data_IF_207812692305
#
_entry.id   IF_207812692305
#
_cell.length_a   1.000
_cell.length_b   1.000
_cell.length_c   1.000
_cell.angle_alpha   90.00
_cell.angle_beta   90.00
_cell.angle_gamma   90.00
#
_symmetry.space_group_name_H-M   'P 1'
#
loop_
_entity.id
_entity.type
_entity.pdbx_description
1 polymer ?
#
# COMPACT_ATOMS: atom_id res chain seq x y z
N UNK A 1 -1.88 -30.36 -18.08
CA UNK A 1 -1.45 -29.89 -16.91
C UNK A 1 -0.60 -28.59 -16.82
N UNK A 2 -1.87 -27.66 -16.38
CA UNK A 2 -1.42 -26.05 -16.15
C UNK A 2 -0.44 -25.88 -15.28
N UNK A 3 1.10 -25.27 -15.72
CA UNK A 3 1.81 -24.87 -14.49
C UNK A 3 1.13 -23.51 -14.30
N UNK A 4 0.89 -23.52 -12.99
CA UNK A 4 0.48 -22.62 -12.46
C UNK A 4 2.04 -21.64 -11.67
N UNK A 5 2.01 -20.95 -12.55
CA UNK A 5 3.27 -20.50 -12.18
C UNK A 5 3.24 -20.19 -11.00
N UNK A 6 3.66 -20.21 -9.81
CA UNK A 6 4.25 -20.12 -8.43
C UNK A 6 4.85 -18.64 -8.67
N UNK A 7 4.12 -17.42 -8.74
CA UNK A 7 4.75 -16.58 -8.70
C UNK A 7 5.31 -16.43 -7.45
N UNK A 8 6.63 -15.77 -7.31
CA UNK A 8 7.12 -15.76 -6.43
C UNK A 8 6.71 -14.81 -5.27
N UNK A 9 7.61 -14.96 -3.90
CA UNK A 9 7.24 -14.40 -2.40
C UNK A 9 7.73 -12.55 -3.12
N UNK A 10 8.57 -12.56 -3.85
CA UNK A 10 9.17 -11.51 -3.91
C UNK A 10 7.95 -10.64 -5.47
N UNK A 11 8.02 -11.25 -6.23
CA UNK A 11 6.74 -11.31 -7.22
C UNK A 11 4.95 -10.67 -6.64
N UNK A 12 4.75 -11.37 -5.98
CA UNK A 12 3.42 -11.13 -4.99
C UNK A 12 3.48 -10.00 -4.58
N UNK A 13 4.86 -9.50 -3.74
CA UNK A 13 5.49 -8.58 -3.14
C UNK A 13 5.06 -7.26 -3.98
N UNK A 14 6.16 -7.35 -5.46
CA UNK A 14 5.89 -6.14 -6.03
C UNK A 14 4.55 -6.26 -6.75
N UNK A 15 3.71 -7.00 -6.80
CA UNK A 15 2.19 -6.70 -7.24
C UNK A 15 1.59 -5.81 -5.91
N UNK A 16 2.08 -6.41 -4.77
CA UNK A 16 1.18 -5.58 -3.97
C UNK A 16 1.98 -4.28 -3.69
N UNK A 17 2.90 -3.90 -3.86
CA UNK A 17 3.10 -2.51 -4.20
C UNK A 17 2.63 -1.36 -5.00
N UNK A 18 2.59 -2.51 -6.16
CA UNK A 18 1.79 -1.54 -7.34
C UNK A 18 0.40 -1.42 -7.09
N UNK A 19 -0.22 -2.22 -6.37
CA UNK A 19 -1.78 -2.23 -5.88
C UNK A 19 -1.98 -1.01 -4.44
N UNK A 20 -1.07 -1.21 -4.00
CA UNK A 20 -0.91 0.13 -3.05
C UNK A 20 -0.85 1.55 -3.70
N UNK A 21 0.10 2.03 -5.09
CA UNK A 21 0.24 3.18 -5.43
C UNK A 21 -1.03 3.12 -6.37
N UNK A 22 -1.83 2.44 -6.48
CA UNK A 22 -3.30 2.26 -7.30
C UNK A 22 -4.45 2.77 -6.49
N UNK A 23 -4.33 2.03 -4.84
CA UNK A 23 -5.32 2.38 -3.59
C UNK A 23 -5.17 3.85 -3.80
N UNK A 24 -3.86 4.49 -3.74
CA UNK A 24 -3.30 5.44 -3.14
C UNK A 24 -4.11 6.62 -4.79
N UNK A 25 -4.25 6.47 -5.53
CA UNK A 25 -4.54 7.45 -6.98
C UNK A 25 -5.84 6.73 -6.59
N UNK A 26 -6.52 6.16 -6.78
CA UNK A 26 -8.42 5.51 -6.66
C UNK A 26 -8.67 6.43 -5.77
N UNK A 27 -8.27 5.91 -4.19
CA UNK A 27 -8.76 7.02 -3.38
C UNK A 27 -9.31 8.33 -3.55
N UNK A 28 -8.11 8.95 -3.88
CA UNK A 28 -7.54 10.54 -4.25
C UNK A 28 -9.41 11.08 -5.26
N UNK A 29 -10.10 9.82 -5.84
CA UNK A 29 -10.79 10.42 -7.48
C UNK A 29 -12.20 9.62 -7.25
N UNK A 30 -12.39 8.75 -6.25
CA UNK A 30 -13.48 7.83 -5.69
C UNK A 30 -13.79 7.65 -4.09
N UNK A 31 -14.83 8.82 -3.68
CA UNK A 31 -14.86 8.86 -2.44
C UNK A 31 -15.61 7.69 -2.19
N UNK A 32 -16.25 6.86 -2.56
CA UNK A 32 -17.32 5.62 -2.24
C UNK A 32 -15.71 4.21 -2.38
N UNK A 33 -14.65 4.54 -3.03
CA UNK A 33 -13.94 3.89 -2.62
C UNK A 33 -12.78 4.75 -1.33
N UNK A 34 -13.11 5.46 -1.25
CA UNK A 34 -12.17 5.95 0.31
C UNK A 34 -13.41 5.62 1.43
N UNK A 35 -13.97 5.53 1.20
CA UNK A 35 -15.42 5.40 2.14
C UNK A 35 -15.21 3.69 2.18
N UNK A 36 -15.01 3.06 1.44
CA UNK A 36 -14.84 1.71 1.64
C UNK A 36 -13.60 0.73 2.67
N UNK A 37 -12.76 2.00 1.79
CA UNK A 37 -11.34 1.94 2.63
C UNK A 37 -11.54 1.84 4.26
N UNK A 38 -11.98 2.59 4.51
CA UNK A 38 -11.94 3.29 6.02
C UNK A 38 -12.99 1.80 6.60
N UNK A 39 -13.94 1.59 6.43
CA UNK A 39 -14.26 0.38 6.70
C UNK A 39 -14.32 -1.31 6.58
N UNK A 40 -13.61 -1.30 5.08
CA UNK A 40 -12.93 -2.84 5.15
C UNK A 40 -11.31 -2.32 4.16
N UNK A 41 -10.81 -2.27 4.35
CA UNK A 41 -9.51 -1.88 3.78
C UNK A 41 -9.62 -3.23 2.34
N UNK A 42 -9.46 -4.78 3.09
CA UNK A 42 -9.02 -6.16 2.40
C UNK A 42 -10.61 -6.07 1.67
N UNK A 43 -11.27 -5.80 1.88
CA UNK A 43 -12.98 -6.38 1.10
C UNK A 43 -13.30 -4.57 0.31
N UNK A 44 -12.71 -3.81 0.18
CA UNK A 44 -12.27 -2.76 -0.83
C UNK A 44 -11.63 -3.02 -1.64
N UNK A 45 -10.16 -2.80 -1.71
CA UNK A 45 -8.85 -3.19 -2.20
C UNK A 45 -9.95 -4.79 -3.31
N UNK A 46 -10.59 -5.98 -2.86
CA UNK A 46 -10.40 -6.65 -3.39
C UNK A 46 -11.59 -6.43 -4.25
N UNK A 47 -13.20 -5.62 -4.25
CA UNK A 47 -13.99 -5.31 -4.90
C UNK A 47 -13.61 -4.08 -5.37
N UNK A 48 -12.87 -3.24 -5.68
CA UNK A 48 -12.45 -2.00 -6.48
C UNK A 48 -11.09 -2.28 -7.40
N UNK A 49 -10.03 -2.82 -6.63
CA UNK A 49 -9.23 -2.84 -7.17
C UNK A 49 -8.57 -4.62 -7.88
N UNK A 50 -9.73 -5.74 -7.77
CA UNK A 50 -10.09 -6.87 -8.49
C UNK A 50 -8.25 -7.67 -7.59
N UNK A 51 -8.36 -7.26 -6.94
CA UNK A 51 -7.11 -7.72 -5.94
C UNK A 51 -6.92 -8.88 -5.02
N UNK A 52 -6.57 -9.71 -4.68
CA UNK A 52 -6.42 -10.19 -3.05
C UNK A 52 -5.28 -9.92 -2.59
N UNK A 53 -5.46 -9.21 -1.40
CA UNK A 53 -3.96 -8.70 -0.93
C UNK A 53 -3.37 -10.29 -0.17
N UNK A 54 -2.20 -10.67 -0.78
CA UNK A 54 -1.35 -12.02 -0.19
C UNK A 54 -0.81 -11.70 1.10
N UNK A 55 -0.66 -13.04 1.55
CA UNK A 55 -0.43 -12.90 3.23
C UNK A 55 -1.66 -12.48 4.51
N UNK A 56 -1.49 -13.15 5.78
CA UNK A 56 -2.66 -12.85 6.79
C UNK A 56 -2.40 -11.54 7.53
N UNK A 57 -1.86 -10.38 6.89
CA UNK A 57 -1.73 -9.01 7.20
C UNK A 57 -2.95 -8.40 7.49
N UNK A 58 -3.02 -7.57 9.09
CA UNK A 58 -3.87 -6.99 9.02
C UNK A 58 -3.47 -5.40 8.51
N UNK A 59 -4.42 -4.95 8.04
CA UNK A 59 -4.38 -3.75 6.96
C UNK A 59 -5.20 -2.62 8.26
N UNK A 60 -4.18 -1.48 8.15
CA UNK A 60 -4.85 -0.44 8.85
C UNK A 60 -4.65 0.90 7.84
N UNK A 61 -5.56 2.30 7.56
CA UNK A 61 -5.66 2.93 6.58
C UNK A 61 -5.17 4.14 7.58
N UNK A 62 -4.78 4.98 7.95
CA UNK A 62 -4.37 6.21 8.01
C UNK A 62 -4.75 7.44 7.14
N UNK A 63 -5.57 8.07 7.12
CA UNK A 63 -6.46 9.20 6.40
C UNK A 63 -5.39 10.48 6.63
N UNK A 64 -5.12 11.24 6.01
CA UNK A 64 -5.14 12.68 5.58
C UNK A 64 -3.63 12.79 6.68
N UNK A 65 -2.55 11.60 6.21
CA UNK A 65 -1.51 11.57 7.09
C UNK A 65 -0.17 11.18 6.14
N UNK A 66 0.56 12.14 5.39
CA UNK A 66 1.55 11.85 4.87
C UNK A 66 2.81 11.51 5.49
N UNK A 67 2.86 11.32 6.72
CA UNK A 67 4.16 10.39 7.31
C UNK A 67 3.99 9.50 7.43
N UNK A 68 5.33 8.96 7.07
CA UNK A 68 5.22 7.15 7.29
C UNK A 68 5.45 7.10 8.16
N UNK A 69 5.30 5.64 8.76
CA UNK A 69 5.08 5.42 10.70
C UNK A 69 5.76 3.98 10.68
N UNK A 70 7.16 3.38 9.72
CA UNK A 70 7.29 2.12 10.25
C UNK A 70 7.79 2.38 11.57
N UNK A 71 7.30 1.72 12.79
CA UNK A 71 7.43 2.14 14.28
C UNK A 71 7.70 0.59 14.05
N UNK A 72 9.31 0.01 13.43
CA UNK A 72 9.91 -1.17 13.27
C UNK A 72 9.87 -2.22 12.43
N UNK A 73 10.41 -2.49 11.45
CA UNK A 73 10.54 -3.85 11.08
C UNK A 73 12.71 -4.42 10.65
N UNK A 74 12.73 -4.43 11.86
CA UNK A 74 14.68 -5.27 11.69
C UNK A 74 14.90 -5.16 13.17
N UNK A 75 13.97 -5.80 14.22
CA UNK A 75 14.15 -6.26 15.30
C UNK A 75 13.34 -7.03 16.02
N UNK A 76 12.01 -7.69 15.88
CA UNK A 76 10.76 -8.12 16.50
C UNK A 76 10.63 -7.90 17.47
N UNK A 77 9.29 -6.57 17.73
CA UNK A 77 8.30 -6.66 18.25
C UNK A 77 7.20 -6.41 17.76
N UNK A 78 6.36 -7.65 17.49
CA UNK A 78 4.89 -7.75 17.32
C UNK A 78 4.22 -7.07 18.66
N UNK A 79 3.69 -6.23 17.96
CA UNK A 79 2.64 -5.30 18.75
C UNK A 79 1.23 -6.14 18.50
N UNK A 80 1.24 -7.32 18.86
CA UNK A 80 0.25 -8.15 19.32
C UNK A 80 -0.75 -8.38 17.67
N UNK A 81 -0.24 -7.64 16.44
CA UNK A 81 -1.24 -7.65 15.56
C UNK A 81 0.13 -7.74 14.54
N UNK A 82 -0.13 -8.62 13.81
CA UNK A 82 1.25 -8.32 11.94
C UNK A 82 0.35 -7.27 11.66
N UNK A 83 -0.08 -5.69 11.30
CA UNK A 83 -0.15 -4.89 10.92
C UNK A 83 0.47 -3.95 10.34
N UNK A 84 -0.02 -3.89 8.50
CA UNK A 84 0.95 -3.18 7.85
C UNK A 84 -0.47 -1.87 7.89
N UNK A 85 0.53 -0.78 7.89
CA UNK A 85 -0.47 0.19 8.01
C UNK A 85 -0.23 0.94 6.52
N UNK A 86 -1.24 1.52 5.80
CA UNK A 86 -1.40 2.45 4.63
C UNK A 86 -1.46 3.89 5.02
N UNK A 87 -0.85 4.57 4.69
CA UNK A 87 -0.82 6.01 5.04
C UNK A 87 -1.24 6.57 3.65
N UNK A 88 -2.43 7.03 3.40
CA UNK A 88 -3.00 7.71 2.55
C UNK A 88 -2.83 9.28 2.68
N UNK A 89 -2.15 9.49 2.03
CA UNK A 89 -1.69 11.31 2.03
C UNK A 89 -3.15 11.95 1.20
N UNK A 90 -3.30 13.30 1.63
CA UNK A 90 -4.52 14.11 1.15
C UNK A 90 -4.00 14.22 -0.48
N UNK A 91 -5.18 14.22 -1.30
CA UNK A 91 -4.94 14.74 -3.06
C UNK A 91 -4.39 15.95 -3.01
N UNK A 92 -3.25 15.75 -3.80
CA UNK A 92 -2.64 17.34 -4.51
C UNK A 92 -3.30 17.80 -5.44
N UNK A 93 -3.13 18.77 -5.88
CA UNK A 93 -4.18 19.13 -7.09
C UNK A 93 -3.80 18.64 -8.50
N UNK A 94 -4.77 18.42 -9.81
CA UNK A 94 -4.76 17.66 -10.35
C UNK A 94 -3.28 17.04 -11.13
N UNK A 95 -2.93 18.55 -11.19
CA UNK A 95 -1.94 18.38 -12.12
C UNK A 95 -0.54 18.16 -11.65
N UNK A 96 -0.57 17.91 -10.41
CA UNK A 96 0.52 17.57 -9.62
C UNK A 96 0.60 16.21 -8.86
N UNK A 97 -0.88 15.49 -9.51
CA UNK A 97 -1.26 13.84 -8.59
C UNK A 97 0.47 12.79 -9.09
N UNK A 98 0.73 12.65 -10.75
CA UNK A 98 1.75 12.12 -11.19
C UNK A 98 2.52 11.98 -10.22
N UNK A 99 3.27 13.07 -9.94
CA UNK A 99 4.39 13.29 -9.35
C UNK A 99 4.15 13.02 -8.25
N UNK A 100 3.58 13.42 -7.46
CA UNK A 100 2.99 13.39 -6.27
C UNK A 100 2.81 11.49 -5.99
N UNK A 101 2.44 10.61 -6.73
CA UNK A 101 2.62 8.83 -6.58
C UNK A 101 3.74 8.67 -6.67
N UNK A 102 5.04 9.30 -7.89
CA UNK A 102 6.22 8.90 -8.15
C UNK A 102 6.92 9.27 -6.22
N UNK A 103 7.06 10.52 -6.14
CA UNK A 103 7.47 10.56 -4.88
C UNK A 103 6.97 9.79 -3.89
N UNK A 104 5.63 9.51 -3.59
CA UNK A 104 5.15 8.46 -2.48
C UNK A 104 5.57 6.97 -2.80
N UNK A 105 5.68 6.11 -4.17
CA UNK A 105 6.49 5.48 -4.26
C UNK A 105 8.06 5.20 -3.78
N UNK A 106 8.95 6.54 -4.31
CA UNK A 106 10.25 6.80 -4.00
C UNK A 106 10.37 6.69 -2.54
N UNK A 107 9.75 7.50 -1.37
CA UNK A 107 9.72 7.45 -0.27
C UNK A 107 9.36 6.42 0.58
N UNK A 108 8.19 5.60 0.16
CA UNK A 108 7.27 4.73 1.05
C UNK A 108 7.97 3.01 0.34
N UNK A 109 8.28 3.04 -0.61
CA UNK A 109 8.22 1.90 -1.34
C UNK A 109 9.58 1.39 -1.36
N UNK A 110 11.01 2.44 -0.99
CA UNK A 110 12.11 1.96 -1.76
C UNK A 110 12.89 1.17 -0.74
N UNK A 111 13.58 -0.20 -0.78
CA UNK A 111 13.99 -0.68 0.49
C UNK A 111 15.71 -0.81 -0.19
N UNK A 112 15.80 -0.88 -1.54
CA UNK A 112 17.10 -0.82 -1.87
C UNK A 112 17.45 0.64 -2.72
N UNK A 113 17.49 1.81 -1.39
CA UNK A 113 18.24 2.52 -1.44
C UNK A 113 19.95 2.24 -1.27
N UNK A 114 20.91 2.12 -2.09
CA UNK A 114 22.09 2.24 -1.47
C UNK A 114 22.42 3.21 -0.27
N UNK A 115 22.35 3.00 0.91
CA UNK A 115 22.94 3.76 2.06
C UNK A 115 24.22 3.90 1.48
N UNK A 116 24.56 5.35 0.89
CA UNK A 116 25.12 6.29 0.38
C UNK A 116 25.53 6.88 2.18
N UNK A 117 26.64 6.52 2.50
CA UNK A 117 27.12 6.86 3.78
C UNK A 117 28.01 8.09 3.14
#
# INVERSE_FOLDING_TARGET
MEHKFSTSVYDEFLLYRAQVIRAVALAWQDEGFKAALRENPRAAVRQYLNYEIPFALDIDVIFDNAKFCPQTVLDWLVKKTDRLQLNLPPAPPANQQAEALAAYNLQFLTFLQPHIR
#
